data_IF_051950226106
#
_entry.id   IF_051950226106
#
_cell.length_a   1.000
_cell.length_b   1.000
_cell.length_c   1.000
_cell.angle_alpha   90.00
_cell.angle_beta   90.00
_cell.angle_gamma   90.00
#
_symmetry.space_group_name_H-M   'P 1'
#
loop_
_entity.id
_entity.type
_entity.pdbx_description
1 polymer ?
#
# COMPACT_ATOMS: atom_id res chain seq x y z
N UNK A 1 -8.20 -21.67 34.76
CA UNK A 1 -7.84 -21.76 33.31
C UNK A 1 -8.07 -20.84 32.46
N UNK A 2 -7.40 -19.67 32.16
CA UNK A 2 -8.26 -18.41 31.06
C UNK A 2 -8.06 -18.88 29.75
N UNK A 3 -9.61 -19.39 28.89
CA UNK A 3 -9.59 -19.06 27.69
C UNK A 3 -8.64 -18.10 26.96
N UNK A 4 -7.54 -18.07 26.54
CA UNK A 4 -7.62 -16.81 25.97
C UNK A 4 -8.30 -16.80 24.31
N UNK A 5 -9.35 -16.54 24.47
CA UNK A 5 -10.04 -15.76 23.36
C UNK A 5 -9.03 -15.42 22.14
N UNK A 6 -8.79 -15.60 20.91
CA UNK A 6 -8.02 -14.78 20.02
C UNK A 6 -8.43 -13.31 19.57
N UNK A 7 -7.31 -12.89 20.10
CA UNK A 7 -7.69 -11.29 20.09
C UNK A 7 -8.34 -11.20 18.69
N UNK A 8 -9.52 -10.58 18.47
CA UNK A 8 -10.07 -9.92 17.02
C UNK A 8 -8.70 -8.99 16.70
N UNK A 9 -7.89 -9.48 15.87
CA UNK A 9 -6.91 -9.07 15.45
C UNK A 9 -7.02 -7.58 15.23
N UNK A 10 -6.53 -6.77 16.48
CA UNK A 10 -5.76 -5.43 16.39
C UNK A 10 -5.96 -4.71 15.09
N UNK A 11 -7.26 -3.42 15.22
CA UNK A 11 -7.33 -2.03 14.22
C UNK A 11 -6.09 -2.24 13.40
N UNK A 12 -5.80 -2.74 12.49
CA UNK A 12 -5.18 -2.74 11.49
C UNK A 12 -5.06 -1.64 11.00
N UNK A 13 -4.28 0.08 11.90
CA UNK A 13 -4.02 0.88 11.61
C UNK A 13 -2.65 0.86 10.71
N UNK A 14 -2.07 1.61 9.85
CA UNK A 14 -0.95 1.77 9.37
C UNK A 14 0.05 2.55 10.48
N UNK A 15 1.26 2.12 10.56
CA UNK A 15 2.22 2.60 11.82
C UNK A 15 3.39 3.32 11.29
N UNK A 16 3.31 4.49 11.77
CA UNK A 16 4.81 5.32 11.30
C UNK A 16 5.93 4.41 11.65
N UNK A 17 6.84 3.88 11.15
CA UNK A 17 7.89 3.19 11.96
C UNK A 17 8.76 4.11 12.06
N UNK A 18 8.92 5.46 11.14
CA UNK A 18 9.84 5.89 11.10
C UNK A 18 10.63 6.76 10.08
N UNK A 19 11.99 7.24 9.76
CA UNK A 19 12.41 7.92 8.87
C UNK A 19 13.50 7.92 8.07
N UNK A 20 13.92 7.07 7.24
CA UNK A 20 15.59 6.88 6.62
C UNK A 20 15.37 8.11 4.90
N UNK A 21 16.46 8.48 5.62
CA UNK A 21 16.47 9.57 4.35
C UNK A 21 15.47 10.47 4.60
N UNK A 22 14.91 10.32 2.70
CA UNK A 22 13.55 11.26 2.63
C UNK A 22 12.65 10.22 2.52
N UNK A 23 13.17 8.67 3.02
CA UNK A 23 11.79 8.20 3.21
C UNK A 23 11.04 8.09 4.42
N UNK A 24 9.48 7.86 4.04
CA UNK A 24 8.88 7.74 5.35
C UNK A 24 8.71 5.93 5.35
N UNK A 25 9.03 5.51 6.49
CA UNK A 25 8.24 4.43 6.68
C UNK A 25 6.94 3.84 7.33
N UNK A 26 5.96 3.28 6.56
CA UNK A 26 4.73 2.60 7.26
C UNK A 26 4.89 0.79 7.50
N UNK A 27 4.46 0.57 8.56
CA UNK A 27 4.37 -0.94 8.35
C UNK A 27 2.36 -1.29 8.34
N UNK A 28 1.91 -1.91 7.92
CA UNK A 28 0.51 -1.91 7.39
C UNK A 28 -0.04 -3.61 7.27
N UNK A 29 -0.29 -4.22 7.94
CA UNK A 29 -0.79 -5.75 7.68
C UNK A 29 0.45 -6.66 7.21
N UNK A 30 1.71 -6.49 7.41
CA UNK A 30 2.73 -6.71 7.11
C UNK A 30 3.65 -6.33 6.07
N UNK A 31 3.00 -5.64 5.30
CA UNK A 31 3.82 -4.52 4.44
C UNK A 31 4.84 -3.93 4.72
N UNK A 32 5.60 -3.27 3.95
CA UNK A 32 6.51 -1.99 4.58
C UNK A 32 6.30 -1.35 3.13
N UNK A 33 5.37 0.47 3.42
CA UNK A 33 5.21 1.34 2.50
C UNK A 33 6.37 2.13 2.82
N UNK A 34 6.73 2.70 1.84
CA UNK A 34 7.38 3.91 2.15
C UNK A 34 7.03 4.88 1.31
N UNK A 35 7.04 5.95 1.99
CA UNK A 35 7.15 7.47 0.76
C UNK A 35 8.09 8.55 0.66
N UNK A 36 8.00 9.03 0.19
CA UNK A 36 9.03 10.03 -0.60
C UNK A 36 8.21 11.18 -1.21
N UNK A 37 7.65 12.18 -1.07
CA UNK A 37 6.92 13.28 -1.42
C UNK A 37 6.19 12.06 -1.95
N UNK A 38 5.82 12.58 -3.78
CA UNK A 38 5.02 11.40 -4.90
C UNK A 38 5.14 10.41 -5.03
N UNK A 39 6.26 10.04 -4.40
CA UNK A 39 6.72 8.44 -4.78
C UNK A 39 6.56 7.68 -3.18
N UNK A 40 5.92 6.72 -3.75
CA UNK A 40 5.25 5.36 -2.63
C UNK A 40 5.58 4.37 -3.26
N UNK A 41 6.65 3.50 -2.33
CA UNK A 41 7.33 2.03 -3.04
C UNK A 41 6.35 1.41 -1.89
N UNK A 42 5.99 -0.11 -2.50
CA UNK A 42 5.10 -1.15 -2.07
C UNK A 42 5.91 -2.19 -1.36
N UNK A 43 6.24 -2.72 -0.36
CA UNK A 43 6.88 -3.97 -0.18
C UNK A 43 6.30 -5.33 0.40
N UNK A 44 6.04 -6.03 -0.14
CA UNK A 44 5.00 -6.89 0.46
C UNK A 44 5.26 -8.66 -0.10
N UNK A 45 6.15 -9.50 0.52
CA UNK A 45 6.56 -10.44 -0.18
C UNK A 45 5.38 -11.15 -0.87
N UNK A 46 5.55 -11.92 -1.87
CA UNK A 46 4.06 -12.61 -2.98
C UNK A 46 3.07 -11.61 -3.58
N UNK A 47 3.63 -10.11 -3.26
CA UNK A 47 2.80 -9.25 -3.82
C UNK A 47 3.03 -9.15 -5.33
N UNK A 48 1.93 -9.02 -6.45
CA UNK A 48 3.31 -8.50 -7.90
C UNK A 48 3.35 -7.30 -8.24
N UNK A 49 3.37 -6.49 -6.97
CA UNK A 49 3.99 -5.16 -7.49
C UNK A 49 4.92 -4.98 -5.89
N UNK A 50 5.65 -5.86 -5.31
CA UNK A 50 6.51 -6.39 -4.43
C UNK A 50 7.94 -5.74 -4.82
N UNK A 51 8.47 -4.33 -4.53
CA UNK A 51 9.64 -3.44 -4.34
C UNK A 51 9.29 -2.45 -5.80
N UNK A 52 8.01 -2.55 -6.14
CA UNK A 52 7.47 -1.12 -7.40
C UNK A 52 7.35 0.31 -6.46
N UNK A 53 7.19 1.01 -7.33
CA UNK A 53 7.11 2.56 -6.98
C UNK A 53 5.69 3.16 -7.90
N UNK A 54 5.10 3.79 -7.69
CA UNK A 54 4.42 4.86 -9.00
C UNK A 54 2.81 5.10 -8.02
N UNK A 55 2.94 4.42 -7.19
CA UNK A 55 1.73 4.59 -6.79
C UNK A 55 1.12 5.98 -5.30
N UNK A 56 -0.17 6.25 -4.85
CA UNK A 56 -0.26 7.37 -3.56
C UNK A 56 -0.05 6.60 -2.33
N UNK A 57 0.33 6.96 -1.39
CA UNK A 57 0.34 6.09 0.04
C UNK A 57 -1.32 5.42 0.00
N UNK A 58 -2.07 6.04 -0.35
CA UNK A 58 -3.73 5.64 -0.10
C UNK A 58 -3.67 4.28 -1.26
N UNK A 59 -3.59 4.29 -2.56
CA UNK A 59 -3.28 3.19 -3.59
C UNK A 59 -2.39 2.13 -2.82
N UNK A 60 -1.53 2.42 -2.24
CA UNK A 60 -0.87 0.98 -1.52
C UNK A 60 -1.16 0.53 -0.22
N UNK A 61 -2.11 1.39 0.38
CA UNK A 61 -2.97 0.73 1.50
C UNK A 61 -3.92 0.02 0.97
N UNK A 62 -5.02 -0.27 -0.40
CA UNK A 62 -5.69 -0.39 -1.28
C UNK A 62 -4.99 -1.52 -1.82
N UNK A 63 -3.94 -1.73 -2.51
CA UNK A 63 -2.86 -2.60 -2.75
C UNK A 63 -2.92 -3.80 -1.79
N UNK A 64 -2.41 -3.98 -0.60
CA UNK A 64 -2.48 -4.15 0.47
C UNK A 64 -3.53 -5.02 1.05
N UNK A 65 -4.92 -4.80 1.43
CA UNK A 65 -5.64 -4.84 1.58
C UNK A 65 -6.50 -5.95 0.18
N UNK A 66 -6.16 -5.18 -0.88
CA UNK A 66 -7.24 -6.18 -2.05
C UNK A 66 -6.49 -7.46 -1.95
N UNK A 67 -5.01 -7.28 -1.74
CA UNK A 67 -4.22 -8.77 -1.75
C UNK A 67 -4.71 -9.73 -1.05
N UNK A 68 -4.51 -9.10 0.26
CA UNK A 68 -4.53 -9.91 1.44
C UNK A 68 -5.88 -10.41 1.74
N UNK A 69 -7.27 -9.73 1.46
CA UNK A 69 -7.95 -9.98 1.73
C UNK A 69 -8.72 -10.95 0.57
N UNK A 70 -8.64 -10.68 -0.79
CA UNK A 70 -9.32 -11.34 -2.13
C UNK A 70 -8.30 -12.10 -3.09
N UNK A 71 -6.90 -11.43 -2.79
CA UNK A 71 -5.65 -12.30 -3.60
C UNK A 71 -6.27 -11.67 -4.87
N UNK A 72 -6.25 -10.74 -5.17
CA UNK A 72 -6.84 -9.74 -6.14
C UNK A 72 -5.88 -8.27 -5.94
N UNK A 73 -5.41 -8.01 -7.13
CA UNK A 73 -4.68 -6.72 -7.73
C UNK A 73 -6.22 -5.66 -7.68
N UNK A 74 -6.39 -4.64 -7.01
CA UNK A 74 -7.00 -3.53 -7.86
C UNK A 74 -7.07 -3.24 -9.44
N UNK A 75 -7.94 -3.01 -9.81
CA UNK A 75 -8.02 -2.92 -11.05
C UNK A 75 -6.36 -2.26 -11.30
N UNK A 76 -6.07 -2.62 -12.83
CA UNK A 76 -4.49 -1.46 -13.05
C UNK A 76 -5.01 0.34 -13.05
N UNK A 77 -4.48 1.04 -12.78
CA UNK A 77 -4.61 2.15 -12.65
C UNK A 77 -4.47 2.61 -14.03
N UNK A 78 -5.40 2.53 -14.81
CA UNK A 78 -5.57 3.49 -15.94
C UNK A 78 -4.88 5.00 -15.60
N UNK A 79 -4.21 5.39 -15.97
CA UNK A 79 -4.01 6.94 -15.59
C UNK A 79 -5.10 7.94 -16.46
N UNK A 80 -5.39 8.81 -15.51
CA UNK A 80 -6.56 9.27 -16.83
C UNK A 80 -5.81 10.42 -18.12
N UNK A 81 -5.81 9.45 -19.43
CA UNK A 81 -5.22 9.56 -20.76
C UNK A 81 -5.49 11.75 -20.26
N UNK A 82 -4.54 12.57 -20.50
CA UNK A 82 -4.51 13.61 -20.41
C UNK A 82 -5.58 14.15 -21.69
N UNK A 83 -6.67 15.13 -21.43
CA UNK A 83 -7.68 14.95 -22.95
C UNK A 83 -6.78 15.43 -23.90
N UNK A 84 -7.04 14.60 -24.99
CA UNK A 84 -5.81 15.00 -26.24
C UNK A 84 -6.42 16.38 -26.38
N UNK A 85 -5.29 17.24 -26.71
CA UNK A 85 -5.38 18.36 -26.96
C UNK A 85 -5.75 18.53 -28.48
N UNK A 86 -7.22 19.03 -28.79
CA UNK A 86 -7.78 19.69 -29.95
C UNK A 86 -6.88 20.29 -30.34
N UNK A 87 -6.39 20.30 -31.36
CA UNK A 87 -5.73 20.74 -32.62
C UNK A 87 -6.63 22.02 -32.78
N UNK A 88 -5.68 23.32 -32.80
CA UNK A 88 -6.51 24.80 -32.51
C UNK A 88 -6.60 25.01 -34.51
#
# INVERSE_FOLDING_TARGET
>A
MSEQHPELIPHHEPRQQGTKGVWTIWRYRGAEIRTAGVSTRLQLAGHPYDGKTGFSYEQALKLVDGWLDHQRLPAPFVWPVPPKRKPI
#
